data_IF_871880363437
#
_entry.id   IF_871880363437
#
_cell.length_a   1.000
_cell.length_b   1.000
_cell.length_c   1.000
_cell.angle_alpha   90.00
_cell.angle_beta   90.00
_cell.angle_gamma   90.00
#
_symmetry.space_group_name_H-M   'P 1'
#
loop_
_entity.id
_entity.type
_entity.pdbx_description
1 polymer ?
#
# COMPACT_ATOMS: atom_id res chain seq x y z
N UNK A 1 -17.20 0.96 5.72
CA UNK A 1 -17.13 0.55 4.47
C UNK A 1 -16.14 1.88 3.31
N UNK A 2 -15.09 1.66 3.13
CA UNK A 2 -14.73 2.73 1.75
C UNK A 2 -15.80 3.17 0.82
N UNK A 3 -15.50 4.31 0.37
CA UNK A 3 -16.80 4.75 -0.29
C UNK A 3 -16.59 4.62 -1.50
N UNK A 4 -15.44 4.01 -2.03
CA UNK A 4 -15.13 3.50 -3.58
C UNK A 4 -15.24 1.95 -3.85
N UNK A 5 -15.58 1.58 -2.65
CA UNK A 5 -15.88 -0.21 -2.78
C UNK A 5 -16.84 -0.75 -4.02
N UNK A 6 -17.67 -0.03 -3.70
CA UNK A 6 -18.74 0.26 -5.32
C UNK A 6 -18.21 0.82 -6.32
N UNK A 7 -17.16 1.61 -6.58
CA UNK A 7 -17.04 1.76 -7.80
C UNK A 7 -16.81 1.12 -8.86
N UNK A 8 -15.63 0.10 -8.60
CA UNK A 8 -15.45 -0.91 -9.35
C UNK A 8 -16.65 -1.72 -9.93
N UNK A 9 -17.55 -1.81 -8.87
CA UNK A 9 -18.47 -2.64 -9.53
C UNK A 9 -19.60 -1.79 -10.07
N UNK A 10 -19.34 -0.09 -10.34
CA UNK A 10 -20.63 0.52 -11.30
C UNK A 10 -19.49 0.40 -12.37
N UNK A 11 -18.48 0.59 -12.42
CA UNK A 11 -17.05 0.94 -13.36
C UNK A 11 -17.43 -0.29 -14.54
N UNK A 12 -17.79 -1.56 -13.89
CA UNK A 12 -18.21 -2.39 -14.75
C UNK A 12 -19.33 -3.03 -15.07
N UNK A 13 -20.70 -2.10 -14.90
CA UNK A 13 -21.66 -2.03 -15.03
C UNK A 13 -22.27 -3.41 -14.78
N UNK A 14 -22.13 -3.99 -13.12
CA UNK A 14 -22.40 -4.73 -12.06
C UNK A 14 -22.13 -5.96 -11.95
N UNK A 15 -22.22 -6.55 -10.64
CA UNK A 15 -20.84 -7.33 -10.36
C UNK A 15 -20.72 -8.95 -11.31
N UNK A 16 -21.28 -9.12 -12.60
CA UNK A 16 -21.17 -10.06 -13.42
C UNK A 16 -20.02 -9.42 -14.00
N UNK A 17 -19.48 -8.43 -14.34
CA UNK A 17 -18.13 -8.21 -15.09
C UNK A 17 -17.26 -7.94 -14.34
N UNK A 18 -17.63 -7.63 -12.50
CA UNK A 18 -16.38 -7.30 -11.86
C UNK A 18 -15.28 -7.82 -11.87
N UNK A 19 -15.12 -9.59 -11.99
CA UNK A 19 -13.97 -10.22 -12.26
C UNK A 19 -13.16 -9.64 -13.31
N UNK A 20 -13.86 -9.47 -14.16
CA UNK A 20 -13.11 -9.62 -15.09
C UNK A 20 -12.36 -7.99 -15.63
N UNK A 21 -13.56 -7.23 -14.91
CA UNK A 21 -12.90 -5.49 -15.00
C UNK A 21 -12.04 -5.60 -14.02
N UNK A 22 -11.84 -6.00 -13.08
CA UNK A 22 -10.38 -6.35 -11.54
C UNK A 22 -9.36 -7.17 -12.82
N UNK A 23 -9.41 -8.14 -13.80
CA UNK A 23 -8.37 -8.61 -13.97
C UNK A 23 -7.61 -8.00 -15.16
N UNK A 24 -8.54 -7.14 -15.97
CA UNK A 24 -8.10 -5.97 -16.81
C UNK A 24 -7.09 -4.94 -16.02
N UNK A 25 -7.84 -4.07 -15.22
CA UNK A 25 -7.38 -3.42 -14.72
C UNK A 25 -6.09 -3.89 -13.83
N UNK A 26 -5.59 -4.90 -12.97
CA UNK A 26 -4.93 -5.53 -12.42
C UNK A 26 -3.76 -5.73 -13.63
N UNK A 27 -4.25 -6.29 -14.43
CA UNK A 27 -2.98 -6.30 -15.88
C UNK A 27 -2.36 -4.99 -16.35
N UNK A 28 -3.15 -4.20 -16.34
CA UNK A 28 -2.73 -2.96 -17.30
C UNK A 28 -2.35 -1.87 -16.12
N UNK A 29 -2.21 -2.07 -14.75
CA UNK A 29 -1.51 -1.62 -13.94
C UNK A 29 0.03 -2.43 -13.52
N UNK A 30 0.43 -3.23 -13.95
CA UNK A 30 1.40 -4.23 -14.05
C UNK A 30 1.56 -5.41 -13.18
N UNK A 31 0.51 -5.83 -12.55
CA UNK A 31 0.50 -6.72 -11.56
C UNK A 31 0.51 -8.16 -12.26
N UNK A 32 1.65 -8.54 -11.11
CA UNK A 32 1.80 -9.96 -11.36
C UNK A 32 0.57 -11.48 -11.81
N UNK A 33 0.67 -12.24 -12.39
CA UNK A 33 -0.86 -13.08 -13.06
C UNK A 33 -0.51 -14.19 -12.16
N UNK A 34 0.86 -14.34 -11.30
CA UNK A 34 0.75 -15.35 -10.23
C UNK A 34 0.22 -14.57 -9.08
N UNK A 35 0.05 -13.67 -8.77
CA UNK A 35 -0.56 -12.86 -7.34
C UNK A 35 -1.82 -12.58 -7.90
N UNK A 36 -2.67 -12.64 -9.42
CA UNK A 36 -3.78 -12.10 -9.57
C UNK A 36 -4.89 -12.89 -8.83
N UNK A 37 -5.27 -14.11 -8.27
CA UNK A 37 -6.10 -14.63 -7.49
C UNK A 37 -5.68 -14.46 -6.04
N UNK A 38 -4.88 -14.41 -5.51
CA UNK A 38 -4.85 -14.01 -4.08
C UNK A 38 -5.16 -12.45 -4.05
N UNK A 39 -4.91 -11.46 -5.06
CA UNK A 39 -5.31 -10.08 -4.86
C UNK A 39 -6.82 -10.09 -5.10
N UNK A 40 -7.36 -11.06 -5.89
CA UNK A 40 -8.75 -11.18 -6.25
C UNK A 40 -9.56 -11.59 -5.12
N UNK A 41 -9.08 -12.50 -4.29
CA UNK A 41 -9.87 -12.87 -2.94
C UNK A 41 -9.81 -11.92 -2.10
N UNK A 42 -8.28 -11.44 -1.90
CA UNK A 42 -8.64 -10.23 -0.96
C UNK A 42 -9.43 -8.88 -1.16
N UNK A 43 -9.59 -8.48 -2.28
CA UNK A 43 -10.67 -7.46 -2.99
C UNK A 43 -11.58 -8.08 -2.69
N UNK A 44 -11.84 -9.24 -3.00
CA UNK A 44 -13.59 -9.49 -2.55
C UNK A 44 -14.25 -9.86 -1.49
N UNK A 45 -13.48 -10.32 -0.28
CA UNK A 45 -13.13 -10.58 0.74
C UNK A 45 -13.44 -9.15 1.45
N UNK A 46 -12.98 -8.08 0.87
CA UNK A 46 -13.01 -6.94 1.58
C UNK A 46 -11.63 -6.91 2.18
N UNK A 47 -10.83 -7.69 2.32
CA UNK A 47 -9.75 -7.33 3.33
C UNK A 47 -8.88 -6.09 3.14
N UNK A 48 -8.52 -5.54 1.43
CA UNK A 48 -7.88 -4.41 1.70
C UNK A 48 -8.45 -3.27 2.05
N UNK A 49 -9.73 -3.19 1.86
CA UNK A 49 -10.92 -1.72 2.51
C UNK A 49 -10.21 -1.93 4.22
N UNK A 50 -9.99 -2.93 4.73
CA UNK A 50 -8.97 -2.43 6.11
C UNK A 50 -7.95 -1.17 5.81
N UNK A 51 -7.01 -1.48 5.40
CA UNK A 51 -5.87 -1.17 5.29
C UNK A 51 -5.73 0.16 3.86
N UNK A 52 -6.41 0.51 3.02
CA UNK A 52 -6.16 0.85 1.60
C UNK A 52 -7.43 1.77 2.28
N UNK A 53 -6.92 3.30 1.39
CA UNK A 53 -7.74 4.67 1.65
C UNK A 53 -8.87 4.10 0.22
N UNK A 54 -8.14 3.89 -0.59
CA UNK A 54 -9.18 3.41 -2.16
C UNK A 54 -8.82 2.13 -2.91
N UNK A 55 -9.50 1.49 -2.46
CA UNK A 55 -9.44 -0.27 -3.21
C UNK A 55 -9.95 -0.52 -4.73
N UNK A 56 -8.94 0.02 -5.46
CA UNK A 56 -8.64 -0.10 -6.58
C UNK A 56 -7.60 -1.00 -7.14
N UNK A 57 -7.82 -1.59 -8.21
CA UNK A 57 -6.78 -2.74 -8.96
C UNK A 57 -5.47 -2.23 -9.13
N UNK A 58 -5.51 -0.98 -9.11
CA UNK A 58 -4.14 0.13 -9.52
C UNK A 58 -3.27 -0.08 -7.96
N UNK A 59 -4.34 0.38 -7.23
CA UNK A 59 -3.86 0.76 -6.23
C UNK A 59 -3.63 -0.55 -5.04
N UNK A 60 -3.96 -1.75 -5.29
CA UNK A 60 -3.77 -3.58 -4.76
C UNK A 60 -2.09 -3.41 -5.14
N UNK A 61 -1.94 -3.79 -6.72
CA UNK A 61 -1.03 -3.51 -7.58
C UNK A 61 0.21 -2.41 -6.65
N UNK A 62 -0.23 -1.09 -6.86
CA UNK A 62 1.17 -0.50 -6.17
C UNK A 62 1.06 -0.80 -4.75
N UNK A 63 0.62 -1.29 -3.97
CA UNK A 63 0.96 -1.13 -2.85
C UNK A 63 2.03 -2.33 -2.43
N UNK A 64 1.62 -3.98 -3.39
CA UNK A 64 2.53 -4.37 -2.98
C UNK A 64 3.93 -4.68 -4.02
N UNK A 65 4.03 -3.88 -4.82
CA UNK A 65 5.62 -2.69 -5.25
C UNK A 65 6.09 -2.36 -4.29
N UNK A 66 5.13 -1.42 -3.71
CA UNK A 66 5.97 -1.03 -2.75
C UNK A 66 6.33 -1.68 -1.15
N UNK A 67 5.43 -2.57 -1.27
CA UNK A 67 6.14 -3.38 0.15
C UNK A 67 7.42 -4.19 -0.17
N UNK A 68 7.32 -4.54 -1.75
CA UNK A 68 8.36 -5.55 -2.43
C UNK A 68 9.73 -4.51 -1.95
N UNK A 69 9.34 -3.30 -2.69
CA UNK A 69 10.69 -2.65 -2.95
C UNK A 69 11.57 -1.86 -1.40
N UNK A 70 10.35 -1.72 -0.79
CA UNK A 70 11.14 -0.98 0.82
C UNK A 70 11.39 -2.11 1.59
N UNK A 71 10.72 -3.47 1.20
CA UNK A 71 11.25 -4.60 2.15
C UNK A 71 12.98 -4.65 1.81
N UNK A 72 13.10 -4.84 0.67
CA UNK A 72 14.36 -5.01 -0.54
C UNK A 72 15.56 -3.84 -0.09
N UNK A 73 15.06 -2.49 0.23
CA UNK A 73 15.45 -1.51 0.66
C UNK A 73 15.95 -1.17 2.23
N UNK A 74 15.10 -1.75 3.11
CA UNK A 74 15.83 -2.41 4.45
C UNK A 74 16.45 -3.36 4.58
N UNK A 75 16.01 -4.60 3.39
CA UNK A 75 17.14 -5.93 3.60
C UNK A 75 18.88 -5.27 3.37
N UNK A 76 19.03 -4.48 2.26
CA UNK A 76 20.00 -4.14 1.80
C UNK A 76 20.28 -2.66 2.33
N UNK A 77 20.48 -2.19 3.74
CA UNK A 77 20.12 -0.65 4.09
C UNK A 77 21.65 -0.01 3.75
N UNK A 78 21.61 1.19 3.12
CA UNK A 78 22.69 1.77 2.54
C UNK A 78 22.46 3.35 3.02
N UNK A 79 22.79 3.28 4.17
CA UNK A 79 22.45 4.72 5.38
C UNK A 79 22.76 6.00 5.29
N UNK A 80 24.16 5.58 4.50
CA UNK A 80 25.09 6.87 3.86
C UNK A 80 24.99 7.12 2.40
N UNK A 81 24.24 5.82 1.52
CA UNK A 81 23.45 6.66 0.70
C UNK A 81 22.81 7.45 0.32
N UNK A 82 22.81 8.48 -0.67
CA UNK A 82 21.62 9.60 -0.84
C UNK A 82 20.74 8.90 -1.49
N UNK A 83 21.08 8.14 -2.98
CA UNK A 83 20.08 7.44 -3.62
C UNK A 83 18.70 6.84 -2.92
N UNK A 84 19.52 5.71 -2.16
CA UNK A 84 18.65 5.03 -1.26
C UNK A 84 18.02 5.50 -0.05
N UNK A 85 18.49 6.27 0.60
CA UNK A 85 18.06 7.55 1.30
C UNK A 85 16.31 7.85 1.08
N UNK A 86 16.91 8.68 -0.25
CA UNK A 86 15.71 9.66 -1.29
C UNK A 86 14.36 8.38 -1.57
N UNK A 87 15.10 7.15 -2.36
CA UNK A 87 14.40 6.69 -2.54
C UNK A 87 12.99 5.62 -1.50
N UNK A 88 13.97 5.29 0.07
CA UNK A 88 13.42 5.10 1.21
C UNK A 88 12.12 5.82 1.61
N UNK A 89 12.64 7.31 1.45
CA UNK A 89 11.88 7.91 2.21
C UNK A 89 10.89 8.33 1.10
N UNK A 90 10.75 8.78 -0.16
CA UNK A 90 9.57 8.48 -0.90
C UNK A 90 8.63 7.82 -1.06
N UNK A 91 9.16 5.75 -1.10
CA UNK A 91 8.51 4.74 -1.69
C UNK A 91 7.61 4.64 0.27
N UNK A 92 8.31 5.14 1.28
CA UNK A 92 7.38 5.20 2.83
C UNK A 92 6.54 6.24 2.69
N UNK A 93 6.87 7.54 2.03
CA UNK A 93 5.23 8.57 1.99
C UNK A 93 4.50 8.12 1.42
N UNK A 94 5.01 7.96 -0.14
CA UNK A 94 3.50 6.77 -0.96
C UNK A 94 3.00 5.90 -0.27
N UNK A 95 3.46 4.62 0.26
CA UNK A 95 2.83 3.80 1.05
C UNK A 95 2.10 4.27 1.75
N UNK A 96 2.47 5.33 2.84
CA UNK A 96 1.83 5.98 3.79
C UNK A 96 0.31 6.70 3.18
N UNK A 97 0.44 7.25 2.23
CA UNK A 97 -0.85 7.81 1.11
C UNK A 97 -1.80 7.23 1.35
N UNK A 98 -1.33 5.93 0.56
CA UNK A 98 -2.66 4.83 0.05
C UNK A 98 -2.84 4.17 1.46
N UNK A 99 -2.34 4.07 2.36
CA UNK A 99 -2.89 3.03 3.22
C UNK A 99 -3.34 4.37 4.54
N UNK A 100 -4.73 3.84 4.97
CA UNK A 100 -5.53 4.10 6.09
C UNK A 100 -4.34 4.57 7.41
N UNK A 101 -5.14 5.49 8.06
CA UNK A 101 -4.96 5.78 9.26
C UNK A 101 -5.00 4.27 10.64
N UNK A 102 -4.69 3.12 10.99
CA UNK A 102 -5.28 2.25 11.46
C UNK A 102 -6.38 2.71 12.65
N UNK A 103 -7.32 2.27 13.12
CA UNK A 103 -7.59 2.68 14.29
C UNK A 103 -6.89 1.34 15.62
N UNK A 104 -6.42 1.88 16.36
CA UNK A 104 -5.04 1.49 17.29
C UNK A 104 -5.89 -0.25 17.79
N UNK A 105 -7.14 -0.10 18.19
CA UNK A 105 -7.28 -1.26 18.58
C UNK A 105 -8.46 -2.59 17.90
N UNK A 106 -8.82 -1.85 16.83
CA UNK A 106 -9.72 -2.74 16.01
C UNK A 106 -8.77 -3.30 14.74
N UNK A 107 -7.92 -3.03 14.31
CA UNK A 107 -7.30 -3.59 12.79
C UNK A 107 -5.98 -4.33 13.67
N UNK A 108 -5.24 -4.38 14.54
CA UNK A 108 -4.26 -4.99 14.62
C UNK A 108 -4.74 -6.41 15.76
N UNK A 109 -5.87 -6.71 15.91
CA UNK A 109 -6.84 -7.89 16.39
C UNK A 109 -6.68 -8.94 15.08
N UNK A 110 -7.03 -8.14 13.94
CA UNK A 110 -7.78 -8.64 12.78
C UNK A 110 -6.64 -9.45 12.05
N UNK A 111 -5.52 -9.49 12.06
CA UNK A 111 -3.94 -9.84 11.27
C UNK A 111 -3.56 -10.60 11.90
N UNK A 112 -3.33 -11.83 11.86
CA UNK A 112 -2.16 -12.96 12.53
C UNK A 112 -0.49 -12.36 12.05
N UNK A 113 -0.59 -11.17 11.68
CA UNK A 113 0.45 -10.66 11.32
C UNK A 113 0.68 -8.95 11.92
N UNK A 114 1.60 -8.46 12.01
CA UNK A 114 1.29 -7.14 12.25
C UNK A 114 1.06 -5.99 11.12
N UNK A 115 0.33 -5.17 10.92
CA UNK A 115 0.07 -4.42 9.42
C UNK A 115 1.18 -4.22 8.49
N UNK A 116 1.18 -3.85 7.04
CA UNK A 116 1.93 -3.34 6.76
C UNK A 116 2.60 -1.94 6.67
N UNK A 117 1.84 -1.42 7.51
CA UNK A 117 2.24 0.39 8.34
C UNK A 117 3.38 -0.13 9.60
N UNK A 118 2.83 -0.87 10.22
CA UNK A 118 4.06 -1.13 11.30
C UNK A 118 5.01 -1.60 10.73
N UNK A 119 5.16 -2.48 10.21
CA UNK A 119 6.11 -3.09 9.60
C UNK A 119 7.51 -2.45 8.68
N UNK A 120 6.61 -1.11 7.54
CA UNK A 120 7.43 -0.49 6.96
C UNK A 120 7.16 0.27 7.23
N UNK A 121 6.16 1.41 7.52
CA UNK A 121 6.52 3.17 7.42
C UNK A 121 6.83 2.93 9.10
N UNK A 122 6.21 2.74 9.76
CA UNK A 122 6.46 3.08 11.65
C UNK A 122 7.81 2.38 11.49
N UNK A 123 8.14 1.26 11.05
CA UNK A 123 9.27 0.51 12.02
C UNK A 123 10.55 1.65 11.55
N UNK A 124 10.47 1.86 9.54
CA UNK A 124 11.37 2.56 8.76
C UNK A 124 12.00 3.92 9.58
N UNK A 125 10.67 4.69 10.17
CA UNK A 125 10.58 5.95 10.40
C UNK A 125 11.40 5.89 11.69
N UNK A 126 10.99 4.67 12.55
CA UNK A 126 12.04 4.91 14.38
C UNK A 126 13.22 3.89 13.94
N UNK A 127 13.86 3.85 12.81
CA UNK A 127 14.99 3.06 12.76
C UNK A 127 15.76 3.78 12.19
N UNK A 128 15.27 4.82 11.42
CA UNK A 128 15.89 6.39 10.74
C UNK A 128 15.28 7.61 11.06
N UNK A 129 15.11 7.74 11.97
CA UNK A 129 14.91 9.08 12.54
C UNK A 129 15.07 10.70 11.83
N UNK A 130 16.12 10.26 11.85
CA UNK A 130 17.43 11.82 10.97
C UNK A 130 16.66 11.49 9.41
N UNK A 131 16.26 11.10 9.02
CA UNK A 131 16.38 10.30 7.37
C UNK A 131 14.44 11.04 7.22
N UNK A 132 13.54 11.21 7.98
CA UNK A 132 12.64 11.49 7.65
C UNK A 132 12.15 12.88 8.72
N UNK A 133 12.65 13.21 9.45
CA UNK A 133 13.13 14.64 10.15
C UNK A 133 12.76 15.86 9.07
N UNK A 134 13.60 15.22 8.27
CA UNK A 134 14.01 16.62 7.38
C UNK A 134 13.46 17.37 6.24
N UNK A 135 12.18 17.13 6.31
CA UNK A 135 10.97 17.32 5.69
C UNK A 135 9.74 18.22 6.11
N UNK A 136 9.69 18.31 7.88
CA UNK A 136 9.21 18.96 7.81
C UNK A 136 8.91 20.83 8.38
N UNK A 137 10.61 21.29 7.92
CA UNK A 137 11.08 22.51 8.17
C UNK A 137 10.75 23.50 6.34
N UNK A 138 10.43 22.85 5.40
CA UNK A 138 10.05 23.81 4.09
C UNK A 138 8.45 23.72 3.76
N UNK A 139 7.81 24.55 4.47
CA UNK A 139 6.72 25.38 4.28
C UNK A 139 6.73 26.48 5.06
N UNK A 140 7.13 27.19 4.72
CA UNK A 140 6.80 29.01 4.96
C UNK A 140 8.09 30.04 4.42
N UNK A 141 7.13 30.41 3.22
CA UNK A 141 7.79 31.75 2.67
C UNK A 141 6.75 32.19 1.58
#
# INVERSE_FOLDING_TARGET
MPADYFLLVDEADGPKRLRQEFERRYAAAGGAASELEEDWEGYVSGVYGVCLRQVSPETIVRKSELVRSIEGLLATAAPKDAAWQEQLRDEVAELDALEREFSPDYDRNRFDRPPSRDLLIVAARERYPKLFAAKAGARGW
#
